data_IF_971402763896
#
_entry.id   IF_971402763896
#
_cell.length_a   1.000
_cell.length_b   1.000
_cell.length_c   1.000
_cell.angle_alpha   90.00
_cell.angle_beta   90.00
_cell.angle_gamma   90.00
#
_symmetry.space_group_name_H-M   'P 1'
#
loop_
_entity.id
_entity.type
_entity.pdbx_description
1 polymer ?
#
# COMPACT_ATOMS: atom_id res chain seq x y z
N UNK A 1 -7.08 19.92 -15.90
CA UNK A 1 -7.73 18.65 -15.41
C UNK A 1 -8.68 18.13 -16.45
N UNK A 2 -7.86 16.49 -16.46
CA UNK A 2 -8.68 15.81 -18.08
C UNK A 2 -9.12 14.22 -17.39
N UNK A 3 -9.72 13.54 -18.06
CA UNK A 3 -11.09 12.22 -17.86
C UNK A 3 -10.12 11.83 -19.05
N UNK A 4 -9.69 9.95 -18.51
CA UNK A 4 -9.31 9.29 -19.30
C UNK A 4 -9.42 8.05 -18.70
N UNK A 5 -10.03 7.07 -19.57
CA UNK A 5 -9.92 5.97 -19.23
C UNK A 5 -8.67 5.30 -19.30
N UNK A 6 -8.12 3.88 -18.39
CA UNK A 6 -6.88 3.74 -17.85
C UNK A 6 -6.24 2.79 -18.77
N UNK A 7 -6.76 2.56 -20.03
CA UNK A 7 -6.02 2.42 -21.04
C UNK A 7 -4.93 3.02 -21.91
N UNK A 8 -5.54 4.64 -21.77
CA UNK A 8 -5.07 6.23 -22.35
C UNK A 8 -3.56 6.22 -21.15
N UNK A 9 -3.34 5.27 -20.52
CA UNK A 9 -2.33 6.03 -19.78
C UNK A 9 -0.71 6.20 -20.15
N UNK A 10 -0.86 5.48 -21.44
CA UNK A 10 0.42 5.69 -22.36
C UNK A 10 0.76 7.16 -23.08
N UNK A 11 -0.95 8.19 -23.08
CA UNK A 11 -0.73 8.96 -23.65
C UNK A 11 -0.14 9.92 -22.91
N UNK A 12 -0.49 9.49 -21.42
CA UNK A 12 -0.10 10.92 -20.31
C UNK A 12 1.24 10.65 -20.06
N UNK A 13 1.83 9.49 -20.42
CA UNK A 13 3.35 9.19 -19.95
C UNK A 13 4.17 9.98 -21.14
N UNK A 14 5.88 10.03 -21.01
CA UNK A 14 6.85 10.38 -21.52
C UNK A 14 7.67 9.48 -21.58
N UNK A 15 8.26 9.11 -23.00
CA UNK A 15 9.44 8.38 -22.99
C UNK A 15 10.42 8.65 -21.80
N UNK A 16 10.82 8.18 -20.96
CA UNK A 16 11.93 8.27 -19.93
C UNK A 16 11.34 9.04 -18.41
N UNK A 17 10.14 8.64 -18.48
CA UNK A 17 9.58 9.01 -16.93
C UNK A 17 9.78 7.46 -16.48
N UNK A 18 9.54 7.50 -14.87
CA UNK A 18 10.03 5.79 -14.19
C UNK A 18 8.68 5.72 -13.59
N UNK A 19 8.41 4.43 -13.57
CA UNK A 19 7.23 4.19 -12.92
C UNK A 19 8.06 3.15 -11.66
N UNK A 20 7.40 3.77 -10.77
CA UNK A 20 8.09 3.36 -9.09
C UNK A 20 7.08 2.56 -8.33
N UNK A 21 7.40 0.86 -8.71
CA UNK A 21 5.93 0.03 -8.59
C UNK A 21 6.20 -0.88 -7.41
N UNK A 22 5.21 -1.28 -6.27
CA UNK A 22 5.44 -2.22 -5.52
C UNK A 22 5.10 -3.43 -6.15
N UNK A 23 6.24 -4.42 -5.59
CA UNK A 23 6.21 -5.91 -6.37
C UNK A 23 6.11 -6.63 -4.88
N UNK A 24 5.22 -6.13 -3.77
CA UNK A 24 4.47 -7.00 -2.87
C UNK A 24 3.48 -7.96 -3.05
N UNK A 25 3.23 -9.47 -2.79
CA UNK A 25 2.43 -9.67 -3.53
C UNK A 25 1.39 -9.64 -2.11
N UNK A 26 0.20 -9.88 -2.28
CA UNK A 26 -1.46 -9.87 -1.31
C UNK A 26 -1.39 -11.36 -0.82
N UNK A 27 -1.09 -11.12 -0.10
CA UNK A 27 -1.41 -12.52 1.04
C UNK A 27 -2.79 -12.82 1.02
N UNK A 28 -3.47 -14.44 1.34
CA UNK A 28 -4.53 -14.51 1.60
C UNK A 28 -4.67 -14.55 2.80
N UNK A 29 -4.84 -13.24 3.54
CA UNK A 29 -4.30 -13.00 5.15
C UNK A 29 -5.23 -13.14 6.30
N UNK A 30 -6.89 -13.58 5.98
CA UNK A 30 -7.52 -13.83 6.41
C UNK A 30 -7.81 -15.56 6.87
N UNK A 31 -7.80 -15.95 7.96
CA UNK A 31 -8.08 -16.89 8.44
C UNK A 31 -9.14 -17.31 9.28
N UNK A 32 -10.22 -17.84 9.28
CA UNK A 32 -11.33 -18.58 10.29
C UNK A 32 -10.99 -19.28 11.28
N UNK A 33 -10.81 -19.01 12.74
CA UNK A 33 -10.58 -19.47 13.95
C UNK A 33 -11.34 -19.56 15.22
N UNK A 34 -11.19 -20.17 16.23
CA UNK A 34 -11.87 -19.82 17.64
C UNK A 34 -11.05 -20.00 18.51
N UNK A 35 -11.62 -19.03 19.70
CA UNK A 35 -11.41 -18.57 20.51
C UNK A 35 -12.45 -19.15 21.75
N UNK A 36 -12.37 -19.99 22.88
CA UNK A 36 -13.22 -20.10 23.49
C UNK A 36 -14.49 -20.88 23.19
N UNK A 37 -14.15 -21.68 22.08
CA UNK A 37 -15.78 -21.83 21.41
C UNK A 37 -16.52 -20.92 20.55
N UNK A 38 -15.95 -19.34 20.68
CA UNK A 38 -16.79 -18.45 19.70
C UNK A 38 -15.87 -18.60 18.48
N UNK A 39 -16.71 -18.26 17.35
CA UNK A 39 -15.89 -17.76 15.93
C UNK A 39 -15.40 -16.82 15.92
N UNK A 40 -14.09 -16.74 15.69
CA UNK A 40 -13.52 -15.56 14.78
C UNK A 40 -12.41 -15.61 13.65
N UNK A 41 -12.13 -14.39 13.25
CA UNK A 41 -11.68 -14.75 11.70
C UNK A 41 -9.95 -13.34 12.22
N UNK A 42 -9.04 -14.45 12.19
CA UNK A 42 -7.70 -13.77 12.00
C UNK A 42 -7.37 -13.10 10.70
N UNK A 43 -7.15 -11.98 11.25
CA UNK A 43 -6.26 -11.18 9.82
C UNK A 43 -4.53 -11.40 10.18
N UNK A 44 -4.02 -11.69 9.25
CA UNK A 44 -2.74 -11.75 8.86
C UNK A 44 -2.29 -10.52 8.72
N UNK A 45 -1.03 -9.84 9.61
CA UNK A 45 -1.06 -8.28 9.34
C UNK A 45 0.68 -8.44 8.77
N UNK A 46 1.57 -8.46 9.57
CA UNK A 46 3.16 -8.15 9.28
C UNK A 46 3.75 -9.75 10.20
N UNK A 47 5.02 -9.79 9.59
CA UNK A 47 5.92 -10.84 10.22
C UNK A 47 6.62 -9.80 11.28
N UNK A 48 7.36 -10.05 11.78
CA UNK A 48 7.93 -9.27 12.96
C UNK A 48 9.59 -10.02 12.25
N UNK A 49 10.89 -9.40 13.08
CA UNK A 49 11.81 -9.93 12.78
C UNK A 49 11.90 -11.03 13.77
N UNK A 50 11.50 -11.28 14.94
CA UNK A 50 11.36 -11.82 15.72
C UNK A 50 10.74 -13.43 15.49
N UNK A 51 10.59 -13.75 14.22
CA UNK A 51 9.11 -14.18 14.00
C UNK A 51 7.78 -14.64 14.53
N UNK A 52 7.18 -13.38 14.66
CA UNK A 52 6.24 -13.24 15.47
C UNK A 52 5.10 -12.58 14.35
N UNK A 53 3.76 -12.93 14.25
CA UNK A 53 3.00 -11.93 13.51
C UNK A 53 2.37 -10.97 14.15
N UNK A 54 1.77 -9.52 13.49
CA UNK A 54 0.78 -9.13 14.00
C UNK A 54 -0.11 -9.33 13.24
N UNK A 55 -1.09 -9.67 14.22
CA UNK A 55 -2.87 -10.31 13.91
C UNK A 55 -3.58 -9.19 14.35
N UNK A 56 -4.94 -8.99 13.42
CA UNK A 56 -6.15 -8.70 13.67
C UNK A 56 -7.40 -10.00 14.27
N UNK A 57 -8.02 -9.85 15.20
CA UNK A 57 -8.99 -10.82 15.84
C UNK A 57 -10.20 -9.92 15.42
N UNK A 58 -11.38 -10.29 14.52
CA UNK A 58 -12.03 -9.83 14.15
C UNK A 58 -13.60 -10.75 14.43
N UNK A 59 -14.28 -10.34 14.54
CA UNK A 59 -15.69 -10.92 14.84
C UNK A 59 -16.24 -11.56 12.78
N UNK A 60 -16.61 -12.42 12.57
CA UNK A 60 -17.51 -13.00 11.47
C UNK A 60 -18.65 -12.57 11.29
N UNK A 61 -18.69 -11.87 9.88
CA UNK A 61 -19.95 -10.98 9.79
C UNK A 61 -20.73 -12.16 8.87
N UNK A 62 -21.51 -11.39 8.39
CA UNK A 62 -22.61 -11.85 7.16
C UNK A 62 -21.97 -11.82 5.71
N UNK A 63 -22.13 -13.33 4.69
CA UNK A 63 -21.25 -13.22 3.41
C UNK A 63 -19.74 -13.00 3.31
N UNK A 64 -19.17 -12.88 4.36
CA UNK A 64 -17.76 -12.92 4.70
C UNK A 64 -16.62 -11.29 4.75
N UNK A 65 -17.69 -10.45 4.99
CA UNK A 65 -17.49 -8.81 5.62
C UNK A 65 -16.93 -9.59 7.34
N UNK A 66 -16.44 -8.52 7.91
CA UNK A 66 -16.21 -9.22 9.04
C UNK A 66 -15.93 -7.41 9.72
N UNK A 67 -16.39 -8.00 11.39
CA UNK A 67 -16.77 -6.49 12.11
C UNK A 67 -15.69 -6.19 12.75
N UNK A 68 -15.15 -5.27 14.01
CA UNK A 68 -14.53 -5.03 15.05
C UNK A 68 -14.69 -5.97 16.24
N UNK A 69 -13.37 -6.72 16.72
CA UNK A 69 -13.64 -7.19 18.09
C UNK A 69 -12.23 -6.91 18.41
N UNK A 70 -12.15 -6.51 20.04
CA UNK A 70 -11.37 -6.18 21.28
C UNK A 70 -10.68 -7.84 20.89
N UNK A 71 -9.25 -7.70 21.03
CA UNK A 71 -8.07 -9.03 20.57
C UNK A 71 -8.39 -9.42 22.35
N UNK A 72 -7.86 -10.78 22.63
CA UNK A 72 -7.58 -11.68 23.80
C UNK A 72 -6.81 -10.75 24.86
N UNK A 73 -6.88 -11.38 25.86
CA UNK A 73 -5.37 -11.30 26.75
C UNK A 73 -4.84 -11.70 26.48
N UNK A 74 -3.74 -11.52 27.01
CA UNK A 74 -2.22 -12.11 26.48
C UNK A 74 -2.19 -13.17 27.26
N UNK A 75 -1.50 -14.36 26.67
CA UNK A 75 -1.77 -16.19 26.87
C UNK A 75 -3.01 -16.64 25.71
N UNK A 76 -3.82 -15.77 25.23
CA UNK A 76 -5.11 -16.23 24.20
C UNK A 76 -5.01 -17.31 23.48
N UNK A 77 -5.48 -18.40 23.66
CA UNK A 77 -5.29 -19.18 22.43
C UNK A 77 -6.18 -19.27 21.08
N UNK A 78 -5.97 -18.97 19.88
CA UNK A 78 -6.46 -19.13 18.81
C UNK A 78 -6.31 -20.50 18.54
N UNK A 79 -7.66 -21.83 18.19
CA UNK A 79 -7.78 -22.60 17.61
C UNK A 79 -7.71 -22.47 16.05
N UNK A 80 -7.16 -22.59 14.89
CA UNK A 80 -7.24 -22.32 13.63
C UNK A 80 -6.73 -23.94 12.74
N UNK A 81 -7.32 -23.73 11.48
CA UNK A 81 -7.42 -25.12 10.82
C UNK A 81 -6.39 -26.10 10.42
N UNK A 82 -6.18 -27.00 10.33
CA UNK A 82 -5.36 -28.38 10.82
C UNK A 82 -5.02 -28.35 11.76
N UNK A 83 -5.38 -28.04 13.08
CA UNK A 83 -4.78 -28.42 14.73
C UNK A 83 -3.90 -27.44 14.55
N UNK A 84 -3.86 -26.08 14.11
CA UNK A 84 -2.99 -25.18 14.43
C UNK A 84 -2.80 -24.00 15.75
N UNK A 85 -2.34 -23.59 16.35
CA UNK A 85 -2.48 -22.71 17.01
C UNK A 85 -1.82 -21.57 16.82
N UNK A 86 -2.21 -20.29 17.66
CA UNK A 86 -2.45 -19.20 17.32
C UNK A 86 -2.21 -18.84 19.21
N UNK A 87 -0.89 -17.88 19.69
CA UNK A 87 -1.06 -17.83 20.99
C UNK A 87 -1.14 -15.67 20.75
N UNK A 88 -1.89 -15.10 21.23
CA UNK A 88 -1.68 -13.75 21.15
C UNK A 88 -0.49 -14.00 22.57
N UNK A 89 0.23 -12.85 22.41
CA UNK A 89 1.60 -11.93 23.45
C UNK A 89 1.05 -11.01 24.18
N UNK A 90 1.26 -9.72 23.11
CA UNK A 90 0.81 -8.28 23.54
C UNK A 90 0.30 -7.53 22.79
N UNK A 91 -0.34 -6.31 23.01
CA UNK A 91 -0.93 -5.50 22.01
C UNK A 91 0.58 -4.87 21.46
N UNK A 92 -0.15 -4.65 19.89
CA UNK A 92 1.04 -3.80 18.98
C UNK A 92 0.36 -2.54 19.24
N UNK A 93 0.74 -1.59 20.08
CA UNK A 93 0.33 -0.73 20.20
C UNK A 93 -0.17 -0.20 21.60
N UNK A 94 -0.52 1.11 21.74
CA UNK A 94 -1.26 0.95 23.59
C UNK A 94 -2.66 0.36 23.92
N UNK A 95 -2.31 -0.19 25.06
CA UNK A 95 -2.70 -1.74 25.58
C UNK A 95 -4.22 -1.07 25.82
N UNK A 96 -4.61 -0.23 25.88
CA UNK A 96 -6.53 -0.08 25.58
C UNK A 96 -7.01 -0.26 24.51
N UNK A 97 -7.49 -1.12 24.02
CA UNK A 97 -8.44 -1.13 22.73
C UNK A 97 -7.11 -1.60 21.98
N UNK A 98 -6.21 -1.68 22.24
CA UNK A 98 -5.00 -2.59 20.92
C UNK A 98 -6.34 -3.53 19.88
N UNK A 99 -6.35 -2.94 18.41
CA UNK A 99 -6.69 -4.01 17.33
C UNK A 99 -5.69 -4.90 17.10
N UNK A 100 -4.63 -4.71 16.91
CA UNK A 100 -3.44 -5.67 16.43
C UNK A 100 -2.80 -6.05 17.79
N UNK A 101 -2.14 -7.26 17.64
CA UNK A 101 -1.60 -8.32 18.59
C UNK A 101 -0.48 -8.59 17.99
N UNK A 102 0.90 -8.62 18.58
CA UNK A 102 1.79 -9.40 18.62
C UNK A 102 1.04 -10.84 18.74
N UNK A 103 1.73 -12.34 17.64
CA UNK A 103 1.34 -13.43 17.83
C UNK A 103 2.44 -14.38 17.88
N UNK A 104 2.26 -15.77 17.85
CA UNK A 104 2.82 -16.54 17.65
C UNK A 104 2.25 -17.82 17.22
N UNK A 105 2.93 -18.55 16.11
CA UNK A 105 2.11 -19.76 15.41
C UNK A 105 3.47 -20.66 15.40
N UNK A 106 3.21 -21.70 15.65
CA UNK A 106 4.62 -22.50 15.85
C UNK A 106 5.24 -23.57 14.55
N UNK A 107 3.64 -23.28 13.50
CA UNK A 107 3.73 -23.94 12.39
C UNK A 107 4.14 -22.84 11.13
N UNK A 108 4.75 -23.35 10.14
CA UNK A 108 5.00 -22.19 9.05
C UNK A 108 3.87 -21.45 8.60
N UNK A 109 3.26 -20.46 9.21
CA UNK A 109 1.85 -19.31 8.69
C UNK A 109 2.07 -19.55 7.30
N UNK A 110 3.33 -19.01 6.07
CA UNK A 110 2.74 -19.46 4.73
C UNK A 110 1.98 -20.46 3.74
N UNK A 111 2.47 -21.34 4.84
CA UNK A 111 1.38 -22.51 4.26
C UNK A 111 -0.02 -22.98 4.97
N UNK A 112 -0.39 -22.12 6.04
CA UNK A 112 -1.40 -22.19 6.71
C UNK A 112 -2.31 -21.01 5.82
N UNK A 113 -1.47 -19.77 5.31
CA UNK A 113 -2.27 -18.56 4.37
C UNK A 113 -2.63 -19.82 3.45
N UNK A 114 -1.57 -19.72 2.28
CA UNK A 114 -1.97 -21.19 1.23
C UNK A 114 -3.21 -21.72 1.65
N UNK A 115 -3.27 -22.41 2.43
CA UNK A 115 -4.24 -23.45 2.14
C UNK A 115 -5.56 -23.47 3.23
N UNK A 116 -5.66 -22.22 3.54
CA UNK A 116 -6.69 -22.02 4.68
C UNK A 116 -7.27 -20.80 4.97
N UNK A 117 -6.24 -19.80 4.03
CA UNK A 117 -6.71 -18.84 4.07
C UNK A 117 -7.23 -17.64 2.70
N UNK A 118 -7.74 -16.42 3.15
CA UNK A 118 -8.47 -15.46 2.11
C UNK A 118 -8.38 -14.44 2.47
N UNK A 119 -8.36 -13.65 1.06
CA UNK A 119 -7.90 -12.07 1.13
C UNK A 119 -8.76 -11.49 2.37
N UNK A 120 -8.12 -10.18 2.48
CA UNK A 120 -9.20 -9.67 3.52
C UNK A 120 -10.16 -9.06 3.00
N UNK A 121 -11.18 -9.18 2.85
CA UNK A 121 -12.83 -8.57 1.94
C UNK A 121 -12.90 -7.06 2.42
N UNK A 122 -12.93 -6.39 1.72
CA UNK A 122 -13.47 -4.61 1.87
C UNK A 122 -15.04 -4.93 1.99
N UNK A 123 -15.53 -4.23 2.89
CA UNK A 123 -16.93 -4.25 3.14
C UNK A 123 -17.61 -3.62 2.38
N UNK A 124 -17.18 -2.75 1.13
CA UNK A 124 -17.84 -1.97 0.19
C UNK A 124 -18.13 -3.14 -1.10
N UNK A 125 -17.53 -3.96 -1.02
CA UNK A 125 -17.69 -5.33 -2.11
C UNK A 125 -18.89 -6.11 -2.05
N UNK A 126 -19.58 -6.54 -3.14
CA UNK A 126 -20.47 -7.00 -2.58
C UNK A 126 -20.65 -8.49 -2.42
N UNK A 127 -19.57 -9.74 -3.14
CA UNK A 127 -18.88 -10.32 -3.12
C UNK A 127 -17.57 -10.71 -3.14
N UNK A 128 -17.23 -11.77 -2.29
CA UNK A 128 -15.56 -12.27 -2.16
C UNK A 128 -15.00 -12.29 -3.93
N UNK A 129 -14.07 -11.58 -3.51
CA UNK A 129 -13.19 -11.76 -4.81
C UNK A 129 -11.86 -12.91 -5.16
N UNK A 130 -11.62 -13.21 -5.83
CA UNK A 130 -10.43 -14.26 -5.85
C UNK A 130 -9.17 -13.79 -5.38
N UNK A 131 -8.32 -14.32 -4.96
CA UNK A 131 -6.74 -13.73 -4.63
C UNK A 131 -6.51 -12.79 -5.92
N UNK A 132 -6.34 -13.36 -7.02
CA UNK A 132 -6.09 -13.47 -8.41
C UNK A 132 -6.52 -11.74 -8.52
N UNK A 133 -7.42 -11.05 -8.23
CA UNK A 133 -7.92 -9.79 -8.27
C UNK A 133 -7.30 -9.12 -7.24
N UNK A 134 -6.54 -9.21 -6.26
CA UNK A 134 -5.78 -8.53 -5.10
C UNK A 134 -4.26 -8.39 -5.50
N UNK A 135 -4.04 -9.49 -6.48
CA UNK A 135 -2.60 -9.47 -6.91
C UNK A 135 -2.37 -8.43 -8.34
N UNK A 136 -1.49 -7.84 -8.58
CA UNK A 136 -1.01 -6.74 -9.79
C UNK A 136 -0.22 -7.42 -10.18
N UNK A 137 -0.02 -7.17 -11.73
CA UNK A 137 0.74 -8.37 -12.72
C UNK A 137 2.62 -8.03 -12.41
N UNK A 138 2.77 -6.95 -11.14
CA UNK A 138 3.83 -6.42 -10.42
C UNK A 138 4.20 -7.37 -9.73
N UNK A 139 3.39 -8.15 -8.94
CA UNK A 139 3.54 -8.94 -7.96
C UNK A 139 4.61 -10.03 -7.86
N UNK A 140 5.92 -10.15 -7.14
CA UNK A 140 6.85 -11.02 -7.48
C UNK A 140 6.77 -11.62 -5.70
N UNK A 141 7.05 -13.37 -5.67
CA UNK A 141 7.14 -14.21 -4.64
C UNK A 141 8.35 -13.75 -4.05
N UNK A 142 7.75 -13.66 -2.53
CA UNK A 142 9.16 -13.80 -1.77
C UNK A 142 9.76 -15.19 -1.02
N UNK A 143 10.83 -15.50 -0.89
CA UNK A 143 11.59 -16.28 -0.73
C UNK A 143 11.40 -17.02 0.89
N UNK A 144 11.10 -16.08 1.61
CA UNK A 144 10.26 -16.37 3.00
C UNK A 144 8.97 -16.53 3.06
N UNK A 145 8.04 -16.26 1.76
CA UNK A 145 6.52 -16.59 1.88
C UNK A 145 6.20 -15.34 2.21
N UNK A 146 6.69 -13.71 2.83
CA UNK A 146 6.13 -12.66 3.22
C UNK A 146 5.40 -12.25 2.03
N UNK A 147 4.26 -11.49 2.83
CA UNK A 147 3.75 -10.37 1.41
C UNK A 147 3.29 -9.22 2.01
N UNK A 148 2.03 -8.47 1.31
CA UNK A 148 1.00 -7.61 2.39
C UNK A 148 -0.29 -8.35 2.64
N UNK A 149 -0.78 -8.22 3.66
CA UNK A 149 -2.29 -8.20 3.94
C UNK A 149 -2.99 -7.15 3.07
N UNK A 150 -3.04 -6.09 2.95
CA UNK A 150 -3.49 -5.10 1.89
C UNK A 150 -2.53 -5.11 0.46
N UNK A 151 -3.62 -5.30 -0.14
CA UNK A 151 -3.24 -4.87 -1.81
C UNK A 151 -2.59 -3.27 -1.89
N UNK A 152 -1.15 -3.12 -2.68
CA UNK A 152 -0.85 -1.82 -3.57
C UNK A 152 -1.94 -1.67 -4.77
N UNK A 153 -3.27 -1.57 -4.25
CA UNK A 153 -4.47 -1.27 -5.35
C UNK A 153 -4.39 -0.31 -6.66
N UNK A 154 -3.48 1.04 -6.39
CA UNK A 154 -3.76 1.86 -7.72
C UNK A 154 -2.19 0.68 -8.51
N UNK A 155 -1.59 0.11 -8.57
CA UNK A 155 -1.31 -0.31 -9.56
C UNK A 155 -2.03 -2.22 -10.15
N UNK A 156 -3.54 -2.39 -9.51
CA UNK A 156 -4.43 -3.43 -10.04
C UNK A 156 -4.75 -2.78 -11.38
N UNK A 157 -5.19 -1.80 -11.82
CA UNK A 157 -5.57 -1.61 -13.31
C UNK A 157 -4.47 -1.96 -14.54
N UNK A 158 -3.26 -2.38 -14.15
CA UNK A 158 -2.31 -2.80 -14.99
C UNK A 158 -2.59 -3.85 -15.39
N UNK A 159 -1.81 -4.15 -16.66
CA UNK A 159 -2.26 -5.38 -17.57
C UNK A 159 -0.94 -5.80 -18.18
N UNK A 160 -0.67 -6.57 -18.59
CA UNK A 160 0.69 -7.19 -19.09
C UNK A 160 0.84 -6.09 -20.38
N UNK A 161 -0.34 -6.19 -21.34
CA UNK A 161 -0.18 -5.37 -23.04
C UNK A 161 -0.14 -4.09 -22.27
N UNK A 162 -0.54 -3.78 -21.63
CA UNK A 162 -0.43 -2.25 -21.12
C UNK A 162 1.06 -1.70 -20.57
N UNK A 163 1.64 -2.76 -19.83
CA UNK A 163 2.81 -2.48 -19.37
C UNK A 163 4.07 -2.79 -20.42
N UNK A 164 3.89 -3.82 -21.12
CA UNK A 164 4.64 -3.68 -22.68
C UNK A 164 4.26 -2.94 -23.73
N UNK A 165 3.28 -1.75 -23.52
CA UNK A 165 3.46 -0.66 -24.41
C UNK A 165 3.92 0.53 -23.73
N UNK A 166 3.90 0.64 -22.72
CA UNK A 166 4.44 1.64 -21.69
C UNK A 166 6.23 1.81 -21.81
N UNK A 167 6.47 0.56 -21.83
CA UNK A 167 8.05 -0.14 -22.31
C UNK A 167 8.59 -0.05 -23.44
N UNK A 168 7.57 -0.26 -24.55
CA UNK A 168 7.49 0.26 -26.06
C UNK A 168 7.44 1.74 -26.11
N UNK A 169 6.71 2.27 -25.49
CA UNK A 169 7.34 3.94 -25.34
C UNK A 169 8.20 5.06 -24.60
N UNK A 170 9.30 4.04 -24.25
CA UNK A 170 10.56 4.24 -23.64
C UNK A 170 10.36 4.52 -21.91
N UNK A 171 9.08 4.17 -21.31
CA UNK A 171 8.51 4.68 -19.70
C UNK A 171 8.93 3.09 -19.11
N UNK A 172 9.94 3.70 -18.33
CA UNK A 172 11.11 2.32 -17.28
C UNK A 172 9.83 2.26 -16.27
N UNK A 173 10.57 1.12 -15.75
CA UNK A 173 9.80 0.55 -14.81
C UNK A 173 11.00 0.39 -13.22
N UNK A 174 10.78 0.88 -12.07
CA UNK A 174 11.39 0.72 -11.53
C UNK A 174 11.15 0.23 -9.60
N UNK A 175 11.04 -1.32 -9.48
CA UNK A 175 10.56 -2.18 -8.38
C UNK A 175 11.13 -2.00 -7.07
N UNK A 176 10.24 -1.73 -6.38
CA UNK A 176 10.16 -1.82 -4.36
C UNK A 176 9.66 -2.94 -3.79
N UNK A 177 9.54 -3.46 -2.97
CA UNK A 177 8.77 -3.49 -2.22
C UNK A 177 8.46 -2.91 -0.85
N UNK A 178 7.42 -3.05 -0.90
CA UNK A 178 6.94 -2.62 1.10
C UNK A 178 5.53 -3.52 1.24
N UNK A 179 5.90 -4.50 2.20
CA UNK A 179 4.66 -5.73 2.84
C UNK A 179 3.70 -4.55 3.29
N UNK A 180 2.71 -4.15 2.96
CA UNK A 180 1.71 -3.63 3.99
C UNK A 180 0.77 -4.57 5.01
N UNK A 181 0.58 -4.26 5.93
CA UNK A 181 -0.13 -4.48 6.66
C UNK A 181 -1.72 -4.29 6.83
N UNK A 182 -2.48 -4.77 7.48
CA UNK A 182 -4.13 -4.42 7.86
C UNK A 182 -3.84 -3.42 7.97
N UNK A 183 -4.73 -2.64 7.25
CA UNK A 183 -5.51 -1.15 7.74
C UNK A 183 -6.69 -1.44 8.40
N UNK A 184 -6.79 -0.75 9.95
CA UNK A 184 -7.61 -0.28 10.41
C UNK A 184 -9.06 0.13 9.40
N UNK A 185 -10.78 -0.32 8.88
CA UNK A 185 -11.50 -0.25 8.30
C UNK A 185 -12.36 0.88 9.17
N UNK A 186 -12.42 1.15 10.50
CA UNK A 186 -12.97 1.79 11.40
C UNK A 186 -12.24 3.24 12.26
N UNK A 187 -11.17 3.21 11.75
CA UNK A 187 -10.34 4.25 12.24
C UNK A 187 -8.73 4.27 11.37
N UNK A 188 -9.08 5.76 11.59
CA UNK A 188 -7.92 6.86 10.60
C UNK A 188 -6.26 6.59 11.65
N UNK A 189 -5.84 5.39 11.38
CA UNK A 189 -4.40 5.01 11.98
C UNK A 189 -3.19 5.19 11.01
N UNK A 190 -1.88 6.14 12.03
CA UNK A 190 -0.86 6.05 10.81
C UNK A 190 -0.27 4.62 11.17
N UNK A 191 0.37 4.73 9.76
CA UNK A 191 0.87 3.01 9.63
C UNK A 191 2.05 3.01 10.86
N UNK A 192 1.50 1.47 11.43
CA UNK A 192 2.92 1.04 12.34
C UNK A 192 4.03 0.62 11.36
N UNK A 193 5.13 0.29 12.07
CA UNK A 193 6.60 0.12 10.55
C UNK A 193 6.00 -1.13 9.96
N UNK A 194 6.65 -0.85 8.75
CA UNK A 194 6.79 -2.15 8.10
C UNK A 194 7.25 -2.31 7.06
N UNK A 195 8.05 -3.37 6.48
CA UNK A 195 9.02 -4.10 5.88
C UNK A 195 9.31 -3.17 4.41
N UNK A 196 10.16 -2.65 3.93
CA UNK A 196 10.54 -2.51 2.44
C UNK A 196 11.80 -3.05 2.29
N UNK A 197 11.83 -2.79 1.06
CA UNK A 197 13.24 -3.04 0.24
C UNK A 197 13.00 -2.30 -1.01
N UNK A 198 14.18 -1.36 -1.26
CA UNK A 198 14.58 -0.65 -2.12
C UNK A 198 15.89 -1.46 -3.32
N UNK A 199 15.79 -1.87 -4.19
CA UNK A 199 17.07 -2.60 -4.73
C UNK A 199 17.78 -1.90 -5.44
N UNK A 200 19.22 -2.09 -5.14
CA UNK A 200 20.28 -0.97 -5.99
C UNK A 200 19.91 -0.64 -7.35
N UNK A 201 19.26 -1.60 -8.16
CA UNK A 201 18.81 -1.18 -9.35
C UNK A 201 18.01 0.06 -9.57
N UNK A 202 16.86 -0.43 -8.31
CA UNK A 202 15.94 1.06 -8.66
C UNK A 202 16.51 2.49 -7.95
N UNK A 203 17.40 1.92 -6.95
CA UNK A 203 17.99 3.34 -6.25
C UNK A 203 18.93 4.25 -7.53
N UNK A 204 19.49 3.31 -8.72
CA UNK A 204 20.13 3.87 -9.70
C UNK A 204 19.64 4.33 -10.55
N UNK A 205 18.55 3.54 -11.18
CA UNK A 205 17.73 3.93 -12.05
C UNK A 205 16.49 5.31 -11.83
N UNK A 206 15.95 5.45 -10.62
CA UNK A 206 15.47 6.71 -10.06
C UNK A 206 16.50 7.89 -9.94
N UNK A 207 17.98 7.43 -9.51
CA UNK A 207 19.12 8.77 -9.54
C UNK A 207 19.39 9.07 -11.08
N UNK A 208 19.43 8.11 -11.68
CA UNK A 208 19.69 8.32 -13.48
C UNK A 208 18.74 9.22 -13.75
N UNK A 209 17.45 8.95 -14.10
CA UNK A 209 16.50 9.26 -14.83
C UNK A 209 16.37 11.17 -13.74
N UNK A 210 16.79 11.00 -12.51
CA UNK A 210 16.52 12.54 -11.93
C UNK A 210 17.72 13.45 -12.50
N UNK A 211 18.67 12.78 -12.67
CA UNK A 211 20.26 13.38 -12.81
C UNK A 211 20.31 13.58 -14.32
N UNK A 212 19.96 13.25 -15.21
CA UNK A 212 19.25 13.43 -16.68
C UNK A 212 18.10 14.62 -17.37
N UNK A 213 17.50 14.68 -16.12
CA UNK A 213 16.41 15.72 -15.83
C UNK A 213 15.44 16.00 -17.18
N UNK A 214 14.89 14.78 -17.77
CA UNK A 214 14.27 14.97 -18.67
C UNK A 214 12.97 14.34 -18.45
N UNK A 215 13.05 13.09 -17.10
CA UNK A 215 11.99 11.86 -16.90
C UNK A 215 11.44 12.45 -15.65
N UNK A 216 10.87 12.14 -15.03
CA UNK A 216 9.45 12.12 -13.85
C UNK A 216 9.68 10.63 -13.33
N UNK A 217 9.91 11.07 -12.09
CA UNK A 217 9.94 9.82 -11.10
C UNK A 217 8.25 9.85 -10.42
N UNK A 218 7.38 8.76 -10.91
CA UNK A 218 6.21 8.52 -10.59
C UNK A 218 5.37 7.63 -9.92
N UNK A 219 5.49 7.83 -8.73
CA UNK A 219 4.76 6.39 -7.47
C UNK A 219 3.72 5.90 -8.33
N UNK A 220 3.99 4.63 -8.26
CA UNK A 220 2.16 3.36 -7.92
C UNK A 220 1.96 3.24 -7.19
N UNK A 221 0.96 4.34 -6.32
CA UNK A 221 0.76 4.07 -5.21
C UNK A 221 1.32 4.69 -3.96
N UNK A 222 0.69 4.84 -2.91
CA UNK A 222 1.21 5.83 -1.83
C UNK A 222 2.26 4.79 -1.25
N UNK A 223 2.06 4.05 -1.26
CA UNK A 223 2.63 2.58 -0.72
C UNK A 223 4.32 2.38 -1.54
N UNK A 224 4.78 3.11 -2.80
CA UNK A 224 5.47 3.18 -3.02
C UNK A 224 6.48 4.80 -2.87
N UNK A 225 5.47 5.23 -2.71
CA UNK A 225 5.71 6.76 -2.22
C UNK A 225 6.72 6.60 -0.90
N UNK A 226 6.15 5.67 0.26
CA UNK A 226 6.67 5.54 1.58
C UNK A 226 8.01 5.13 1.16
N UNK A 227 7.62 3.71 0.78
CA UNK A 227 8.85 3.26 0.40
C UNK A 227 10.41 3.85 0.07
N UNK A 228 10.18 4.16 -1.03
CA UNK A 228 10.90 5.30 -2.10
C UNK A 228 11.73 6.16 -1.23
N UNK A 229 10.77 7.08 -0.39
CA UNK A 229 11.03 8.07 0.24
C UNK A 229 11.90 8.04 1.73
N UNK A 230 11.96 6.68 2.17
CA UNK A 230 12.73 6.01 3.23
C UNK A 230 14.18 5.96 2.63
N UNK A 231 13.91 5.47 1.53
CA UNK A 231 15.54 5.28 1.08
C UNK A 231 16.41 6.35 0.39
N UNK A 232 15.75 7.44 0.61
CA UNK A 232 16.51 8.94 0.30
C UNK A 232 16.77 9.68 1.21
N UNK A 233 18.54 9.91 1.32
CA UNK A 233 19.45 10.91 2.36
C UNK A 233 19.05 11.61 2.08
N UNK A 234 19.75 12.94 3.34
CA UNK A 234 19.74 14.37 3.42
C UNK A 234 20.31 15.38 2.27
N UNK A 235 20.62 14.55 1.67
CA UNK A 235 20.72 14.68 0.25
C UNK A 235 20.28 14.92 -1.19
N UNK A 236 18.92 14.10 -0.92
CA UNK A 236 18.12 14.03 -1.69
C UNK A 236 18.43 12.83 -2.58
N UNK A 237 19.52 11.95 -2.19
CA UNK A 237 19.50 10.57 -3.21
C UNK A 237 19.37 9.70 -2.62
N UNK A 238 18.94 8.50 -3.49
CA UNK A 238 18.14 7.66 -3.42
C UNK A 238 19.15 6.41 -3.10
N UNK A 239 19.27 5.31 -1.94
CA UNK A 239 20.01 4.74 -1.53
C UNK A 239 19.69 3.34 -2.04
N UNK A 240 20.43 2.06 -2.25
CA UNK A 240 19.90 0.67 -1.80
C UNK A 240 19.57 0.75 0.05
N UNK A 241 18.18 -0.09 0.06
CA UNK A 241 17.78 -0.06 1.43
C UNK A 241 16.92 -0.92 2.10
N UNK A 242 16.71 -1.41 3.10
CA UNK A 242 15.76 -2.84 3.97
C UNK A 242 15.95 -2.14 4.95
N UNK A 243 14.83 -2.52 5.42
CA UNK A 243 14.39 -2.42 6.69
C UNK A 243 12.95 -2.25 6.98
N UNK A 244 12.47 -1.49 7.91
CA UNK A 244 11.56 -0.91 8.83
C UNK A 244 11.40 0.33 8.34
N UNK A 245 10.23 0.76 7.86
CA UNK A 245 9.53 2.15 7.45
C UNK A 245 8.35 2.40 8.46
N UNK A 246 8.04 3.45 9.26
CA UNK A 246 6.95 4.28 9.46
C UNK A 246 7.03 5.72 9.28
N UNK A 247 7.70 6.05 8.39
CA UNK A 247 7.53 7.40 7.43
C UNK A 247 6.13 7.44 7.21
N UNK A 248 5.63 8.69 7.94
CA UNK A 248 4.44 9.65 7.26
C UNK A 248 4.90 10.83 6.35
N UNK A 249 4.42 10.65 5.46
CA UNK A 249 4.57 11.67 4.19
C UNK A 249 3.40 12.94 4.63
N UNK A 250 3.78 13.88 4.90
CA UNK A 250 3.39 15.25 5.24
C UNK A 250 3.85 16.54 4.26
N UNK A 251 2.72 16.86 4.18
CA UNK A 251 2.60 18.71 3.32
C UNK A 251 3.81 19.48 3.70
N UNK A 252 4.22 19.56 5.04
CA UNK A 252 4.97 19.60 5.64
C UNK A 252 6.77 19.02 5.66
N UNK A 253 6.65 18.01 5.50
CA UNK A 253 7.63 17.33 4.85
C UNK A 253 8.28 17.33 3.58
N UNK A 254 7.01 17.22 3.02
CA UNK A 254 7.48 17.05 1.46
C UNK A 254 7.59 15.70 0.86
N UNK A 255 7.71 15.44 -0.49
CA UNK A 255 8.18 14.38 -0.60
C UNK A 255 9.87 15.01 -1.74
N UNK A 256 10.87 14.33 -1.88
CA UNK A 256 12.32 14.87 -2.17
C UNK A 256 12.58 14.05 -3.82
N UNK A 257 12.14 13.39 -3.94
CA UNK A 257 12.50 12.67 -5.06
C UNK A 257 11.09 12.13 -6.18
N UNK A 258 10.09 12.13 -5.21
CA UNK A 258 8.61 11.19 -6.30
C UNK A 258 8.43 12.80 -6.96
N UNK A 259 7.92 13.31 -8.07
CA UNK A 259 7.57 14.06 -9.32
C UNK A 259 5.91 13.98 -9.44
N UNK A 260 5.45 12.53 -9.26
CA UNK A 260 3.83 12.40 -9.84
C UNK A 260 3.96 11.09 -8.66
N UNK A 261 2.29 10.87 -8.86
CA UNK A 261 1.41 9.66 -7.81
C UNK A 261 0.95 9.28 -8.87
N UNK A 262 0.43 8.21 -9.24
CA UNK A 262 -0.82 7.09 -9.67
C UNK A 262 -1.47 6.30 -8.22
N UNK A 263 -2.24 7.07 -7.97
CA UNK A 263 -3.00 6.74 -7.02
C UNK A 263 -4.88 6.25 -6.88
N UNK A 264 -5.15 5.47 -5.59
CA UNK A 264 -6.64 5.44 -5.68
C UNK A 264 -7.00 6.75 -5.08
N UNK A 265 -8.64 7.10 -5.42
CA UNK A 265 -9.61 7.57 -4.69
C UNK A 265 -9.40 7.16 -3.05
N UNK A 266 -9.19 8.39 -1.90
CA UNK A 266 -9.36 8.26 -0.57
C UNK A 266 -10.17 9.19 -0.04
N UNK A 267 -10.92 8.57 0.99
CA UNK A 267 -11.92 9.60 1.65
C UNK A 267 -11.55 10.97 2.13
N UNK A 268 -11.86 12.09 2.63
CA UNK A 268 -11.14 13.39 2.91
C UNK A 268 -10.90 13.66 4.06
N UNK A 269 -10.88 11.90 5.20
CA UNK A 269 -10.16 12.10 6.55
C UNK A 269 -9.23 10.94 6.57
N UNK A 270 -8.63 10.31 5.11
CA UNK A 270 -7.61 9.52 4.91
C UNK A 270 -6.38 10.10 5.57
N UNK A 271 -5.47 9.57 6.29
CA UNK A 271 -3.89 9.78 6.18
C UNK A 271 -3.18 9.88 4.93
N UNK A 272 -3.54 9.14 3.97
CA UNK A 272 -3.26 9.21 2.69
C UNK A 272 -3.00 10.93 1.89
N UNK A 273 -4.41 11.74 2.25
CA UNK A 273 -5.03 13.23 1.65
C UNK A 273 -3.34 13.91 2.01
N UNK A 274 -2.64 13.60 3.38
CA UNK A 274 -1.48 14.20 3.55
C UNK A 274 -0.42 14.27 2.85
N UNK A 275 0.12 13.24 2.06
CA UNK A 275 0.91 12.80 0.79
C UNK A 275 0.20 13.14 -0.27
N UNK A 276 -0.84 13.01 -0.88
CA UNK A 276 -1.21 13.71 -1.85
C UNK A 276 -1.09 14.71 -1.48
N UNK A 277 -1.32 15.78 -1.32
CA UNK A 277 -1.21 16.69 -0.61
C UNK A 277 0.26 17.51 -0.80
N UNK A 278 1.14 16.81 -0.49
CA UNK A 278 2.36 16.72 -0.43
C UNK A 278 3.29 16.60 -1.55
N UNK A 279 2.39 15.90 -2.52
CA UNK A 279 2.85 15.56 -3.76
C UNK A 279 2.51 16.80 -4.93
N UNK A 280 0.77 16.57 -4.54
CA UNK A 280 0.24 17.29 -5.92
C UNK A 280 -0.17 18.76 -5.34
N UNK A 281 -0.06 19.32 -4.01
CA UNK A 281 -0.52 20.45 -3.42
C UNK A 281 -1.76 20.60 -3.08
N UNK A 282 -2.36 21.24 -2.74
CA UNK A 282 -3.86 21.37 -2.01
C UNK A 282 -4.81 21.74 -3.00
N UNK A 283 -4.63 22.26 -4.46
CA UNK A 283 -5.30 23.11 -4.50
C UNK A 283 -5.62 21.78 -5.63
N UNK A 284 -4.56 21.45 -6.69
CA UNK A 284 -4.71 20.39 -7.66
C UNK A 284 -5.24 19.32 -6.95
N UNK A 285 -5.62 18.41 -5.74
CA UNK A 285 -6.03 17.94 -4.91
C UNK A 285 -7.43 18.06 -4.97
N UNK A 286 -7.71 19.17 -4.92
CA UNK A 286 -9.03 19.80 -4.29
C UNK A 286 -9.72 19.57 -5.76
N UNK A 287 -9.27 20.35 -6.57
CA UNK A 287 -9.97 20.38 -7.96
C UNK A 287 -10.21 18.97 -8.59
N UNK A 288 -9.41 17.79 -8.08
CA UNK A 288 -9.40 16.70 -8.76
C UNK A 288 -10.48 15.52 -8.24
N UNK A 289 -10.79 15.95 -6.88
CA UNK A 289 -11.62 15.60 -6.19
C UNK A 289 -13.04 16.02 -6.18
N UNK A 290 -13.10 17.23 -6.37
CA UNK A 290 -14.40 17.71 -6.70
C UNK A 290 -14.87 17.35 -8.49
N UNK A 291 -14.03 17.26 -9.44
CA UNK A 291 -14.41 16.28 -10.47
C UNK A 291 -14.62 15.11 -10.27
N UNK A 292 -14.23 14.04 -9.46
CA UNK A 292 -14.27 12.56 -9.39
C UNK A 292 -15.71 12.56 -8.97
N UNK A 293 -16.00 13.57 -7.95
CA UNK A 293 -17.24 13.45 -7.05
C UNK A 293 -18.36 13.75 -8.22
N UNK A 294 -18.37 14.88 -8.82
CA UNK A 294 -19.13 15.21 -10.40
C UNK A 294 -19.41 14.26 -11.16
N UNK A 295 -18.26 13.64 -11.81
CA UNK A 295 -18.39 12.36 -12.66
C UNK A 295 -18.71 10.91 -12.04
N UNK A 296 -18.61 10.99 -10.99
CA UNK A 296 -19.00 9.64 -10.30
C UNK A 296 -18.17 8.86 -10.21
N UNK A 297 -17.39 8.82 -9.98
CA UNK A 297 -15.72 8.25 -9.96
C UNK A 297 -15.85 6.98 -8.83
N UNK A 298 -15.68 5.57 -9.41
CA UNK A 298 -15.81 4.98 -7.94
C UNK A 298 -14.19 4.88 -6.84
N UNK A 299 -14.42 4.56 -5.83
CA UNK A 299 -13.40 4.64 -4.65
C UNK A 299 -12.96 3.55 -4.52
N UNK A 300 -11.32 3.81 -3.44
CA UNK A 300 -11.31 2.69 -2.80
C UNK A 300 -10.24 2.01 -3.79
N UNK A 301 -9.86 0.14 -3.18
CA UNK A 301 -9.08 -0.75 -3.93
C UNK A 301 -9.47 -1.15 -5.25
N UNK A 302 -10.77 -1.21 -5.28
CA UNK A 302 -11.46 -1.90 -6.38
C UNK A 302 -11.80 -0.67 -8.08
N UNK A 303 -11.86 0.44 -6.84
CA UNK A 303 -12.20 2.12 -8.00
C UNK A 303 -11.51 2.64 -9.08
N UNK A 304 -11.45 3.71 -9.75
CA UNK A 304 -10.92 4.36 -10.12
C UNK A 304 -9.26 4.90 -9.80
N UNK A 305 -8.69 5.31 -10.54
CA UNK A 305 -7.40 6.44 -10.33
C UNK A 305 -7.04 7.44 -10.47
N UNK A 306 -6.22 8.43 -9.79
CA UNK A 306 -5.79 9.61 -10.34
C UNK A 306 -4.63 9.71 -10.33
N UNK A 307 -4.27 10.36 -11.80
CA UNK A 307 -2.66 10.70 -11.98
C UNK A 307 -2.08 12.11 -11.67
N UNK A 308 -1.79 11.83 -10.88
CA UNK A 308 -0.89 13.47 -10.28
C UNK A 308 0.14 13.87 -10.81
N UNK A 309 0.42 14.57 -11.77
CA UNK A 309 1.44 15.18 -12.59
C UNK A 309 1.84 16.56 -12.02
N UNK A 310 3.49 16.83 -12.02
CA UNK A 310 3.91 18.72 -12.12
C UNK A 310 3.41 19.03 -13.60
N UNK A 311 2.76 20.39 -12.79
CA UNK A 311 2.59 21.15 -14.17
C UNK A 311 3.93 21.13 -14.98
N UNK A 312 3.84 21.54 -16.27
CA UNK A 312 4.82 21.81 -17.60
C UNK A 312 5.95 22.67 -17.06
N UNK A 313 5.45 23.82 -15.95
CA UNK A 313 6.59 24.57 -15.76
C UNK A 313 7.19 24.66 -14.39
N UNK A 314 7.64 23.47 -14.67
CA UNK A 314 8.80 23.45 -13.36
C UNK A 314 10.68 24.21 -13.72
N UNK A 315 10.52 25.40 -14.76
CA UNK A 315 11.48 26.43 -14.86
C UNK A 315 11.04 27.94 -14.13
N UNK A 316 10.06 27.57 -13.36
CA UNK A 316 9.29 28.66 -12.45
C UNK A 316 10.07 29.01 -11.26
N UNK A 317 11.40 29.74 -11.17
CA UNK A 317 12.09 29.72 -9.37
C UNK A 317 11.21 29.96 -8.70
N UNK A 318 11.03 29.05 -7.35
CA UNK A 318 10.32 28.90 -6.21
C UNK A 318 9.57 30.73 -6.21
N UNK A 319 8.39 30.45 -5.95
CA UNK A 319 7.54 31.28 -5.86
C UNK A 319 6.96 30.67 -4.05
N UNK A 320 8.51 31.51 -3.34
CA UNK A 320 8.13 32.22 -1.81
C UNK A 320 7.02 33.03 -1.51
N UNK A 321 5.93 32.64 -1.81
CA UNK A 321 4.83 33.65 -0.67
C UNK A 321 3.59 32.52 -0.64
N UNK A 322 4.17 32.22 0.97
CA UNK A 322 3.34 32.53 1.66
C UNK A 322 2.65 33.38 2.82
N UNK A 323 2.58 34.25 2.58
CA UNK A 323 1.87 35.04 3.57
C UNK A 323 0.76 35.32 3.86
N UNK A 324 -0.09 35.31 4.95
CA UNK A 324 -1.13 35.47 5.53
C UNK A 324 -1.54 33.93 6.48
#
# INVERSE_FOLDING_TARGET
>A
MAHHAFRELPEQLRGGDVLVVNTSMTLPAAVNGRVGGERVVVHFSTRGADGRWAVELRAPGGAGVTGPRAGGPAGAVVRLPGGRALVLEEPLGPAAGARLWWARVPEAVPELLRRYGRPIRYGYTDRDQPLSAYRTVFAVDSPDGSGSAEMPSAARPFTVPLVAELVRRGVLFAPLSLHTGVASAEAHEPPYPERFAVPAATAWLVNAVRAAGKGRVIAVGTTAVRALESAVGADGVVRAAEGWTDLVVTPRRGVRVVDGLLTGLHEPQASHLLMLEAVAGREALRRGYEAALQERYLWHEFGDVHLLLPGEERNAPNCSSNEW
#
